data_IF_786842299455
#
_entry.id   IF_786842299455
#
_cell.length_a   1.000
_cell.length_b   1.000
_cell.length_c   1.000
_cell.angle_alpha   90.00
_cell.angle_beta   90.00
_cell.angle_gamma   90.00
#
_symmetry.space_group_name_H-M   'P 1'
#
loop_
_entity.id
_entity.type
_entity.pdbx_description
1 polymer ?
#
# COMPACT_ATOMS: atom_id res chain seq x y z
N UNK A 1 -7.35 -15.60 13.96
CA UNK A 1 -7.56 -14.75 12.42
C UNK A 1 -6.11 -15.84 12.06
N UNK A 2 -5.86 -16.46 10.86
CA UNK A 2 -4.87 -16.85 10.45
C UNK A 2 -5.07 -16.25 8.89
N UNK A 3 -3.85 -16.42 8.80
CA UNK A 3 -3.60 -15.43 6.90
C UNK A 3 -2.13 -16.76 6.67
N UNK A 4 -2.46 -17.54 5.34
CA UNK A 4 -1.12 -17.85 4.95
C UNK A 4 -0.86 -17.26 3.52
N UNK A 5 0.01 -15.88 3.76
CA UNK A 5 0.64 -15.05 2.76
C UNK A 5 1.13 -15.68 1.34
N UNK A 6 0.53 -15.38 0.44
CA UNK A 6 1.14 -15.93 -0.72
C UNK A 6 2.71 -15.21 -1.32
N UNK A 7 3.67 -15.63 -1.99
CA UNK A 7 4.82 -15.43 -2.06
C UNK A 7 5.08 -14.19 -3.18
N UNK A 8 3.87 -13.66 -4.12
CA UNK A 8 4.22 -12.37 -4.94
C UNK A 8 3.36 -10.89 -4.04
N UNK A 9 1.96 -11.41 -4.73
CA UNK A 9 0.96 -10.07 -4.07
C UNK A 9 -0.47 -10.69 -2.91
N UNK A 10 -0.93 -9.59 -1.97
CA UNK A 10 -1.40 -10.08 -0.92
C UNK A 10 -2.02 -8.64 -0.53
N UNK A 11 -3.36 -8.77 -0.81
CA UNK A 11 -4.03 -7.44 -0.48
C UNK A 11 -4.86 -7.81 0.56
N UNK A 12 -4.40 -6.70 1.46
CA UNK A 12 -5.50 -6.60 2.83
C UNK A 12 -6.81 -5.92 2.77
N UNK A 13 -8.20 -6.34 2.45
CA UNK A 13 -9.54 -5.53 2.23
C UNK A 13 -10.16 -5.83 2.94
N UNK A 14 -11.32 -4.80 3.43
CA UNK A 14 -12.00 -4.63 4.56
C UNK A 14 -12.88 -3.41 4.53
N UNK A 15 -13.43 -3.12 5.28
CA UNK A 15 -13.70 -1.92 6.54
C UNK A 15 -12.89 -1.34 6.92
N UNK A 16 -13.07 0.24 7.62
CA UNK A 16 -12.17 0.92 8.32
C UNK A 16 -12.32 0.59 9.80
N UNK A 17 -11.34 0.46 10.37
CA UNK A 17 -10.87 0.08 11.67
C UNK A 17 -11.17 -1.50 12.24
N UNK A 18 -11.01 -2.59 10.86
CA UNK A 18 -11.21 -3.70 11.30
C UNK A 18 -9.82 -4.75 11.22
N UNK A 19 -8.39 -3.72 11.29
CA UNK A 19 -7.51 -4.21 11.61
C UNK A 19 -6.61 -4.44 10.90
N UNK A 20 -6.50 -3.73 9.23
CA UNK A 20 -5.83 -3.80 8.37
C UNK A 20 -4.62 -3.75 8.59
N UNK A 21 -4.29 -2.99 9.53
CA UNK A 21 -2.88 -1.89 9.90
C UNK A 21 -2.05 -3.19 10.62
N UNK A 22 -3.23 -3.47 11.41
CA UNK A 22 -2.69 -4.10 12.72
C UNK A 22 -2.18 -5.59 12.37
N UNK A 23 -2.31 -6.38 10.97
CA UNK A 23 -1.87 -7.06 10.47
C UNK A 23 -0.67 -7.51 9.83
N UNK A 24 -0.75 -5.98 9.11
CA UNK A 24 0.95 -5.72 8.79
C UNK A 24 2.06 -5.24 10.00
N UNK A 25 1.70 -4.71 10.88
CA UNK A 25 2.58 -4.63 11.99
C UNK A 25 2.78 -5.80 12.49
N UNK A 26 1.75 -7.03 13.35
CA UNK A 26 2.43 -8.05 13.20
C UNK A 26 3.22 -8.99 12.31
N UNK A 27 3.09 -8.83 11.02
CA UNK A 27 3.55 -9.40 9.81
C UNK A 27 5.13 -8.75 9.75
N UNK A 28 5.05 -7.29 9.95
CA UNK A 28 6.64 -6.99 10.08
C UNK A 28 7.40 -7.15 11.14
N UNK A 29 6.52 -7.38 12.33
CA UNK A 29 7.33 -8.05 13.57
C UNK A 29 8.00 -9.52 13.37
N UNK A 30 6.98 -10.32 12.88
CA UNK A 30 6.91 -12.00 12.48
C UNK A 30 8.03 -11.93 11.70
N UNK A 31 8.71 -10.85 10.53
CA UNK A 31 9.76 -10.88 9.79
C UNK A 31 11.10 -10.38 10.07
N UNK A 32 10.76 -9.41 11.27
CA UNK A 32 11.65 -8.39 11.55
C UNK A 32 12.34 -8.78 12.90
N UNK A 33 11.34 -8.79 14.10
CA UNK A 33 11.22 -8.94 15.36
C UNK A 33 11.59 -7.79 15.86
N UNK A 34 10.66 -6.50 15.15
CA UNK A 34 10.89 -5.34 16.13
C UNK A 34 9.61 -4.64 15.86
N UNK A 35 9.57 -3.64 16.03
CA UNK A 35 8.08 -3.09 16.17
C UNK A 35 8.20 -2.05 14.85
N UNK A 36 7.62 -1.62 14.03
CA UNK A 36 7.44 -0.09 12.97
C UNK A 36 6.91 0.75 13.58
N UNK A 37 6.09 0.77 14.39
CA UNK A 37 4.98 1.81 15.02
C UNK A 37 5.25 2.35 16.44
N UNK A 38 4.95 0.86 17.26
CA UNK A 38 4.44 0.54 18.66
C UNK A 38 3.97 -0.91 19.11
N UNK A 39 4.44 -1.27 20.69
CA UNK A 39 3.97 -2.55 20.31
C UNK A 39 2.44 -2.92 20.52
N UNK A 40 1.87 -3.83 19.36
CA UNK A 40 0.64 -4.05 19.30
C UNK A 40 0.29 -4.31 21.07
N UNK A 41 -0.91 -3.75 21.56
CA UNK A 41 -1.43 -3.99 22.77
C UNK A 41 -2.51 -5.00 22.41
N UNK A 42 -2.81 -6.05 22.68
CA UNK A 42 -3.78 -6.89 22.98
C UNK A 42 -5.31 -6.51 23.49
N UNK A 43 -6.32 -6.80 22.94
CA UNK A 43 -7.33 -7.19 24.31
C UNK A 43 -7.16 -7.26 25.72
N UNK A 44 -7.89 -6.42 26.27
CA UNK A 44 -8.20 -6.37 27.65
C UNK A 44 -8.36 -7.75 28.19
N UNK A 45 -7.62 -8.08 29.71
CA UNK A 45 -8.13 -9.55 30.14
C UNK A 45 -9.94 -10.10 30.09
N UNK A 46 -10.44 -10.81 29.90
CA UNK A 46 -9.62 -12.25 30.30
C UNK A 46 -8.83 -12.71 28.98
N UNK A 47 -8.17 -11.86 27.97
CA UNK A 47 -8.05 -13.18 26.52
C UNK A 47 -6.34 -13.07 27.10
N UNK A 48 -5.63 -14.56 26.20
CA UNK A 48 -4.12 -15.00 26.85
C UNK A 48 -3.79 -14.54 24.79
N UNK A 49 -3.68 -13.49 24.47
CA UNK A 49 -3.87 -13.20 23.06
C UNK A 49 -1.80 -13.67 23.02
N UNK A 50 -2.02 -14.35 21.56
CA UNK A 50 -0.38 -14.88 20.90
C UNK A 50 -0.15 -14.80 19.72
N UNK A 51 0.93 -14.68 19.32
CA UNK A 51 0.66 -14.36 17.68
C UNK A 51 1.69 -15.46 17.26
N UNK A 52 1.01 -16.59 16.23
CA UNK A 52 1.70 -17.61 16.00
C UNK A 52 2.13 -17.19 14.53
N UNK A 53 3.26 -17.41 14.14
CA UNK A 53 3.81 -17.24 12.61
C UNK A 53 4.36 -18.58 12.55
N UNK A 54 4.51 -18.57 10.78
CA UNK A 54 5.49 -19.16 10.11
C UNK A 54 6.39 -18.95 9.33
N UNK A 55 7.70 -19.56 8.60
CA UNK A 55 7.94 -19.02 7.31
C UNK A 55 9.15 -20.10 6.95
N UNK A 56 8.88 -20.48 5.01
CA UNK A 56 9.90 -21.22 4.67
C UNK A 56 11.59 -20.68 4.86
N UNK A 57 12.14 -21.71 5.61
CA UNK A 57 13.47 -21.36 5.23
C UNK A 57 14.61 -21.78 4.27
N UNK A 58 15.36 -21.31 3.44
CA UNK A 58 15.84 -21.27 2.16
C UNK A 58 16.81 -22.87 2.27
N UNK A 59 16.81 -23.32 2.93
CA UNK A 59 17.75 -24.91 3.37
C UNK A 59 17.16 -25.94 3.78
N UNK A 60 15.90 -26.12 3.95
CA UNK A 60 14.96 -27.17 4.30
C UNK A 60 13.84 -26.62 5.62
N UNK A 61 12.70 -26.71 5.22
CA UNK A 61 11.74 -27.37 6.14
C UNK A 61 10.83 -25.51 6.58
N UNK A 62 9.68 -25.81 7.03
CA UNK A 62 9.20 -24.70 8.37
C UNK A 62 9.69 -24.59 8.93
N UNK A 63 9.50 -23.09 9.09
CA UNK A 63 10.13 -22.87 10.77
C UNK A 63 8.73 -22.34 11.49
N UNK A 64 8.18 -22.55 12.35
CA UNK A 64 7.10 -22.03 13.09
C UNK A 64 7.36 -21.56 14.41
N UNK A 65 6.84 -20.09 15.19
CA UNK A 65 7.27 -20.00 16.42
C UNK A 65 6.03 -19.45 17.08
N UNK A 66 5.40 -19.25 18.53
CA UNK A 66 4.87 -18.85 18.98
C UNK A 66 4.71 -17.86 19.63
N UNK A 67 4.27 -16.92 19.96
CA UNK A 67 4.90 -15.81 20.70
C UNK A 67 3.45 -15.12 21.76
N UNK A 68 3.75 -14.93 23.32
CA UNK A 68 2.55 -15.09 23.99
C UNK A 68 2.86 -13.48 24.89
N UNK A 69 1.64 -12.72 24.76
CA UNK A 69 2.16 -11.54 25.70
C UNK A 69 2.16 -11.38 26.85
N UNK A 70 3.15 -10.76 27.44
CA UNK A 70 3.57 -10.59 28.63
C UNK A 70 3.07 -8.84 28.87
N UNK A 71 1.98 -9.15 29.95
CA UNK A 71 1.61 -8.13 30.34
C UNK A 71 2.03 -7.31 31.40
N UNK A 72 3.05 -7.67 32.19
CA UNK A 72 3.33 -6.88 33.25
C UNK A 72 4.60 -6.32 32.24
N UNK A 73 4.88 -6.44 31.17
CA UNK A 73 6.56 -6.27 30.52
C UNK A 73 5.77 -5.49 29.63
N UNK A 74 4.32 -5.47 29.36
CA UNK A 74 3.68 -4.83 27.90
C UNK A 74 4.56 -5.55 26.47
N UNK A 75 5.21 -6.29 26.50
CA UNK A 75 6.07 -7.00 24.94
C UNK A 75 5.52 -8.23 24.67
N UNK A 76 5.79 -8.64 23.57
CA UNK A 76 5.72 -9.83 22.72
C UNK A 76 6.82 -10.41 22.93
N UNK A 77 7.49 -11.24 23.72
CA UNK A 77 8.80 -12.24 24.01
C UNK A 77 9.12 -12.53 22.07
N UNK A 78 10.78 -12.29 22.06
CA UNK A 78 11.23 -12.51 20.54
C UNK A 78 12.11 -13.99 20.98
N UNK A 79 11.44 -15.09 20.37
CA UNK A 79 11.90 -16.17 20.45
C UNK A 79 13.26 -16.68 20.72
N UNK A 80 14.06 -17.56 21.00
CA UNK A 80 15.35 -17.56 21.03
C UNK A 80 16.09 -17.90 19.90
N UNK A 81 17.39 -17.50 19.37
CA UNK A 81 17.95 -17.07 18.24
C UNK A 81 17.15 -16.22 17.17
N UNK A 82 18.00 -15.77 15.96
CA UNK A 82 17.99 -14.84 15.11
C UNK A 82 16.45 -14.80 14.40
N UNK A 83 16.34 -13.52 14.07
CA UNK A 83 14.92 -13.64 12.44
C UNK A 83 15.38 -14.08 11.53
N UNK A 84 14.02 -14.30 10.92
CA UNK A 84 14.33 -14.72 9.35
C UNK A 84 15.41 -14.13 9.12
N UNK A 85 15.71 -14.46 7.80
CA UNK A 85 16.14 -13.80 6.71
C UNK A 85 15.65 -13.37 5.33
N UNK A 86 14.47 -12.85 5.56
CA UNK A 86 13.50 -12.06 4.66
C UNK A 86 13.79 -11.87 3.14
N UNK A 87 15.57 -11.19 3.22
CA UNK A 87 15.75 -10.01 2.16
C UNK A 87 15.94 -8.63 3.06
N UNK A 88 15.01 -7.63 2.35
CA UNK A 88 15.26 -6.43 2.78
C UNK A 88 13.70 -5.85 2.76
N UNK A 89 13.02 -5.71 4.38
CA UNK A 89 11.99 -5.46 4.04
C UNK A 89 11.73 -3.71 4.53
N UNK A 90 10.53 -3.66 3.73
CA UNK A 90 10.54 -2.36 3.90
C UNK A 90 8.66 -1.66 3.93
N UNK A 91 8.68 -0.97 4.90
CA UNK A 91 7.03 -0.67 5.27
C UNK A 91 7.07 0.71 5.13
N UNK A 92 5.68 0.97 3.87
CA UNK A 92 5.29 2.03 3.92
C UNK A 92 4.18 2.64 4.72
N UNK A 93 4.12 3.06 5.96
CA UNK A 93 3.22 3.51 7.06
C UNK A 93 1.86 4.68 6.29
N UNK A 94 0.73 4.64 6.89
CA UNK A 94 -0.43 5.27 6.28
C UNK A 94 -0.11 7.05 6.46
N UNK A 95 0.49 7.27 7.40
CA UNK A 95 1.11 8.77 7.47
C UNK A 95 1.83 9.30 6.97
N UNK A 96 2.70 8.38 6.08
CA UNK A 96 3.83 8.78 5.33
C UNK A 96 5.01 8.86 6.11
N UNK A 97 5.02 8.20 7.51
CA UNK A 97 6.48 7.15 8.07
C UNK A 97 7.25 6.08 7.21
N UNK A 98 8.32 5.54 7.54
CA UNK A 98 8.49 4.45 6.91
C UNK A 98 8.96 3.42 7.99
N UNK A 99 9.70 2.41 7.58
CA UNK A 99 10.35 1.44 8.44
C UNK A 99 10.85 0.83 7.68
N UNK A 100 12.36 0.51 7.77
CA UNK A 100 13.43 -0.55 6.99
C UNK A 100 14.05 -1.40 7.78
N UNK A 101 13.89 -2.75 7.58
CA UNK A 101 15.09 -3.57 7.96
C UNK A 101 15.72 -4.13 6.96
N UNK A 102 17.38 -3.91 7.13
CA UNK A 102 18.30 -4.59 6.22
C UNK A 102 19.16 -5.98 6.66
N UNK A 103 18.96 -6.91 6.30
CA UNK A 103 19.53 -8.03 6.79
C UNK A 103 21.20 -7.79 7.48
N UNK A 104 22.12 -6.75 6.33
CA UNK A 104 23.60 -7.13 6.35
C UNK A 104 23.35 -5.93 7.52
N UNK A 105 22.93 -5.24 7.95
CA UNK A 105 23.03 -3.99 8.90
C UNK A 105 22.06 -4.69 10.30
N UNK A 106 21.02 -4.67 10.24
CA UNK A 106 20.14 -5.37 11.05
C UNK A 106 20.18 -6.85 12.05
N UNK A 107 20.48 -7.60 10.98
CA UNK A 107 20.56 -9.16 11.45
C UNK A 107 21.39 -9.28 12.51
N UNK A 108 22.70 -8.84 11.94
CA UNK A 108 23.82 -9.20 13.05
C UNK A 108 24.00 -8.48 14.32
N UNK A 109 23.25 -7.26 14.80
CA UNK A 109 23.29 -6.39 16.00
C UNK A 109 23.54 -7.65 16.90
N UNK A 110 24.61 -7.00 17.26
CA UNK A 110 25.38 -7.18 18.95
C UNK A 110 24.36 -6.45 19.85
N UNK A 111 24.50 -6.82 21.48
CA UNK A 111 23.17 -5.91 22.44
C UNK A 111 24.47 -5.06 23.05
N UNK A 112 25.94 -5.07 22.86
CA UNK A 112 27.18 -3.87 23.05
C UNK A 112 26.99 -2.99 21.78
N UNK A 113 26.54 -2.78 20.51
CA UNK A 113 26.75 -2.08 19.62
C UNK A 113 25.68 -1.47 19.62
N UNK A 114 25.72 0.15 19.17
CA UNK A 114 24.97 1.28 18.57
C UNK A 114 24.49 1.36 17.48
N UNK A 115 23.72 -0.27 16.77
CA UNK A 115 23.47 -0.65 15.50
C UNK A 115 21.62 -0.71 16.25
N UNK A 116 21.01 0.47 15.13
CA UNK A 116 19.47 0.08 15.40
C UNK A 116 19.29 -1.12 15.16
N UNK A 117 17.78 -1.67 15.43
CA UNK A 117 17.46 -2.87 15.63
C UNK A 117 16.33 -2.88 13.93
N UNK A 118 15.95 -1.81 13.74
CA UNK A 118 15.50 -1.52 12.48
C UNK A 118 15.56 0.05 12.20
N UNK A 119 15.70 0.73 11.35
CA UNK A 119 15.20 2.24 10.91
C UNK A 119 13.94 2.61 10.38
N UNK A 120 13.68 3.76 11.11
CA UNK A 120 12.38 4.08 11.42
C UNK A 120 12.09 5.73 11.10
N UNK A 121 11.55 5.95 10.00
CA UNK A 121 11.63 6.75 9.52
C UNK A 121 10.08 7.84 10.16
N UNK A 122 9.76 8.91 10.75
CA UNK A 122 8.86 10.11 10.60
C UNK A 122 8.96 10.77 9.61
N UNK A 123 7.71 10.81 9.10
CA UNK A 123 6.95 12.07 7.66
C UNK A 123 8.56 12.85 7.20
N UNK A 124 8.42 13.67 8.35
CA UNK A 124 10.07 14.53 8.38
C UNK A 124 11.16 14.52 8.17
N UNK A 125 11.45 12.87 9.02
CA UNK A 125 12.60 12.32 9.04
C UNK A 125 13.29 12.04 7.63
N UNK A 126 12.12 11.47 6.75
CA UNK A 126 12.65 10.67 5.26
C UNK A 126 12.61 12.49 4.80
N UNK A 127 12.11 13.72 5.21
CA UNK A 127 12.78 14.57 4.17
C UNK A 127 14.34 15.28 4.79
N UNK A 128 14.54 15.47 5.96
CA UNK A 128 15.12 15.94 6.98
C UNK A 128 16.01 15.23 7.45
N UNK A 129 16.15 14.05 7.42
CA UNK A 129 17.33 12.65 8.05
C UNK A 129 17.00 12.45 9.15
N UNK A 130 17.41 11.35 9.67
CA UNK A 130 16.67 10.31 10.49
C UNK A 130 18.23 10.60 11.79
N UNK A 131 17.98 10.80 12.69
CA UNK A 131 19.14 11.39 13.48
C UNK A 131 19.46 10.39 14.38
N UNK A 132 20.81 10.25 15.21
CA UNK A 132 21.86 9.23 15.43
C UNK A 132 22.13 9.96 16.79
N UNK A 133 22.00 9.77 17.83
CA UNK A 133 22.44 10.23 19.43
C UNK A 133 23.15 11.28 19.63
N UNK A 134 23.29 12.75 18.68
CA UNK A 134 24.19 13.53 18.72
C UNK A 134 25.21 13.53 18.00
N UNK A 135 25.72 14.71 17.47
CA UNK A 135 25.28 14.90 16.48
C UNK A 135 24.92 14.79 14.78
N UNK A 136 25.63 13.21 14.82
CA UNK A 136 25.69 12.55 13.90
C UNK A 136 24.42 12.34 13.40
N UNK A 137 23.79 11.81 12.04
CA UNK A 137 22.84 11.42 11.00
C UNK A 137 23.24 9.68 10.89
N UNK A 138 22.08 9.17 10.51
CA UNK A 138 21.71 7.87 10.75
C UNK A 138 21.62 7.84 8.58
N UNK A 139 20.97 8.55 8.51
CA UNK A 139 20.79 9.29 6.74
C UNK A 139 20.31 11.18 7.03
N UNK A 140 20.89 11.23 5.63
CA UNK A 140 20.88 12.99 5.59
C UNK A 140 19.66 13.49 5.18
N UNK A 141 18.67 12.39 4.41
CA UNK A 141 17.26 13.08 4.32
C UNK A 141 17.15 13.23 2.85
N UNK A 142 16.27 13.06 2.13
CA UNK A 142 15.50 13.21 0.66
C UNK A 142 16.50 14.48 0.19
N UNK A 143 16.08 15.84 1.16
CA UNK A 143 16.56 17.02 0.36
C UNK A 143 18.01 16.98 0.30
N UNK A 144 19.10 16.26 1.48
CA UNK A 144 20.13 16.43 1.30
C UNK A 144 20.91 15.47 0.18
N UNK A 145 20.16 14.15 0.27
CA UNK A 145 20.98 12.95 -0.28
C UNK A 145 20.67 13.39 -1.86
N UNK A 146 19.53 13.80 -2.22
CA UNK A 146 19.35 13.58 -3.86
C UNK A 146 20.22 14.69 -4.17
N UNK A 147 20.18 16.11 -3.55
CA UNK A 147 21.20 17.24 -4.17
C UNK A 147 22.51 16.84 -4.25
N UNK A 148 22.89 15.69 -3.21
CA UNK A 148 24.14 15.47 -3.27
C UNK A 148 24.43 14.03 -4.68
N UNK A 149 23.47 13.25 -4.61
CA UNK A 149 23.52 12.20 -5.49
C UNK A 149 23.38 12.54 -7.35
N UNK A 150 22.71 14.04 -6.76
CA UNK A 150 22.19 14.76 -8.46
C UNK A 150 24.06 15.69 -8.55
N UNK A 151 24.19 16.28 -7.98
CA UNK A 151 25.32 16.69 -7.98
C UNK A 151 26.95 16.23 -8.39
N UNK A 152 26.75 14.81 -7.68
CA UNK A 152 27.93 13.88 -8.12
C UNK A 152 27.65 12.54 -9.59
N UNK A 153 26.23 13.25 -10.16
CA UNK A 153 25.77 11.90 -11.35
C UNK A 153 26.47 10.41 -10.93
N UNK A 154 26.29 9.93 -10.07
CA UNK A 154 26.85 8.63 -9.57
C UNK A 154 25.82 7.81 -9.87
N UNK A 155 25.93 6.25 -9.27
CA UNK A 155 25.11 5.28 -9.53
C UNK A 155 23.51 5.35 -8.56
N UNK A 156 23.51 6.29 -7.51
CA UNK A 156 22.49 6.27 -6.94
C UNK A 156 21.55 7.17 -7.62
N UNK A 157 22.14 8.26 -8.02
CA UNK A 157 21.27 9.68 -9.19
C UNK A 157 20.55 8.49 -9.99
N UNK A 158 21.52 7.77 -10.98
CA UNK A 158 21.27 7.27 -11.88
C UNK A 158 19.54 5.86 -11.51
N UNK A 159 19.95 5.60 -10.48
CA UNK A 159 18.71 4.33 -9.56
C UNK A 159 17.41 5.28 -9.63
N UNK A 160 17.96 6.50 -8.75
CA UNK A 160 16.86 7.75 -8.28
C UNK A 160 15.88 7.84 -9.85
N UNK A 161 16.00 8.40 -10.64
CA UNK A 161 15.57 8.84 -11.99
C UNK A 161 15.20 7.06 -12.42
N UNK A 162 15.71 5.75 -12.79
CA UNK A 162 14.71 4.66 -12.78
C UNK A 162 13.58 4.31 -12.39
N UNK A 163 13.84 4.61 -11.02
CA UNK A 163 12.92 3.83 -9.53
C UNK A 163 11.51 5.36 -9.90
N UNK A 164 11.90 6.40 -10.09
CA UNK A 164 10.79 7.94 -10.55
C UNK A 164 10.18 7.61 -11.67
N UNK A 165 10.91 6.67 -12.76
CA UNK A 165 10.23 6.27 -14.28
C UNK A 165 9.70 5.18 -13.68
N UNK A 166 9.71 4.33 -13.27
CA UNK A 166 9.29 3.41 -13.16
C UNK A 166 7.86 3.81 -11.81
N UNK A 167 7.99 4.38 -11.09
CA UNK A 167 6.82 4.83 -10.73
C UNK A 167 5.75 6.07 -10.89
N UNK A 168 6.03 6.41 -12.03
CA UNK A 168 5.88 7.21 -12.71
C UNK A 168 3.93 6.72 -12.92
N UNK A 169 3.15 7.75 -12.90
CA UNK A 169 1.78 7.12 -13.44
C UNK A 169 0.88 6.84 -15.11
N UNK A 170 1.89 7.48 -15.94
CA UNK A 170 2.06 6.77 -17.43
C UNK A 170 3.46 7.50 -17.84
N UNK A 171 4.25 6.71 -19.30
CA UNK A 171 4.85 7.20 -19.98
C UNK A 171 4.77 8.88 -20.29
N UNK A 172 3.41 9.40 -20.71
CA UNK A 172 3.71 10.88 -20.97
C UNK A 172 3.52 11.61 -19.81
N UNK A 173 3.58 11.19 -18.74
CA UNK A 173 3.89 12.19 -16.99
C UNK A 173 5.33 11.46 -16.46
N UNK A 174 6.44 11.40 -17.35
CA UNK A 174 7.16 11.05 -16.03
C UNK A 174 7.64 11.53 -15.24
N UNK A 175 8.10 11.61 -14.16
CA UNK A 175 9.09 12.12 -12.70
C UNK A 175 10.07 12.83 -12.76
N UNK A 176 10.18 13.53 -13.96
CA UNK A 176 11.89 13.66 -14.27
C UNK A 176 12.28 14.86 -13.64
N UNK A 177 13.87 14.70 -12.64
CA UNK A 177 14.98 15.17 -12.14
C UNK A 177 14.51 16.62 -12.79
N UNK A 178 14.49 17.99 -12.09
CA UNK A 178 15.15 18.95 -12.55
C UNK A 178 15.93 19.32 -11.49
N UNK A 179 16.88 20.90 -11.73
CA UNK A 179 17.43 21.49 -10.94
C UNK A 179 17.39 21.97 -9.74
N UNK A 180 18.18 21.40 -8.69
CA UNK A 180 17.81 21.63 -6.99
C UNK A 180 18.29 22.99 -7.21
N UNK A 181 17.37 23.96 -6.34
CA UNK A 181 17.68 24.82 -6.06
C UNK A 181 17.37 25.58 -4.90
N UNK A 182 18.14 26.62 -4.37
CA UNK A 182 17.46 27.63 -3.30
C UNK A 182 15.89 27.87 -2.92
N UNK A 183 15.14 27.68 -2.23
CA UNK A 183 13.64 28.55 -2.22
C UNK A 183 13.66 28.98 -1.25
N UNK A 184 14.40 29.59 -0.12
CA UNK A 184 13.92 30.58 1.03
C UNK A 184 15.16 31.10 1.54
N UNK A 185 15.14 32.38 1.71
CA UNK A 185 16.56 33.69 2.58
C UNK A 185 16.96 32.34 4.17
N UNK A 186 15.81 31.62 3.94
CA UNK A 186 15.99 31.03 5.68
C UNK A 186 16.67 29.70 5.36
N UNK A 187 16.85 28.93 4.69
CA UNK A 187 16.69 27.92 3.93
C UNK A 187 17.98 27.62 2.97
N UNK A 188 19.42 27.64 3.12
CA UNK A 188 20.51 27.85 2.24
C UNK A 188 20.16 26.36 1.37
N UNK A 189 19.49 25.73 1.81
CA UNK A 189 19.36 24.06 1.21
C UNK A 189 19.34 23.95 -0.48
N UNK A 190 19.44 23.16 -1.28
CA UNK A 190 19.79 22.65 -2.59
C UNK A 190 18.22 22.03 -2.30
N UNK A 191 17.00 22.15 -2.46
CA UNK A 191 15.74 21.61 -2.58
C UNK A 191 15.62 21.27 -4.02
N UNK A 192 15.40 19.17 -4.55
CA UNK A 192 15.20 19.02 -5.41
C UNK A 192 13.64 19.23 -6.25
N UNK A 193 13.92 19.56 -7.76
CA UNK A 193 12.85 19.71 -8.29
C UNK A 193 12.48 18.61 -9.15
N UNK A 194 11.06 18.66 -9.45
CA UNK A 194 10.79 18.16 -10.64
C UNK A 194 10.02 18.79 -11.72
N UNK A 195 10.43 18.53 -13.07
CA UNK A 195 9.94 18.98 -14.17
C UNK A 195 8.31 18.34 -14.50
N UNK A 196 7.67 19.28 -14.38
CA UNK A 196 6.33 19.59 -14.41
C UNK A 196 5.72 19.17 -16.00
N UNK A 197 4.78 17.80 -16.27
CA UNK A 197 4.17 18.20 -17.96
C UNK A 197 4.07 19.69 -18.32
N UNK A 198 3.54 20.39 -17.68
CA UNK A 198 3.66 22.02 -18.44
C UNK A 198 4.93 22.73 -18.26
N UNK A 199 5.78 21.81 -18.08
CA UNK A 199 7.68 22.43 -18.34
C UNK A 199 8.15 23.60 -17.31
N UNK A 200 7.24 23.60 -15.95
CA UNK A 200 7.67 24.21 -15.15
C UNK A 200 8.55 23.21 -14.15
N UNK A 201 9.90 23.74 -13.11
CA UNK A 201 10.57 23.09 -12.62
C UNK A 201 9.70 23.54 -10.85
N UNK A 202 9.09 22.53 -10.19
CA UNK A 202 8.30 22.81 -9.13
C UNK A 202 9.52 22.11 -7.80
N UNK A 203 9.58 23.05 -6.80
CA UNK A 203 10.51 22.19 -5.58
C UNK A 203 9.80 21.19 -5.08
N UNK A 204 10.03 19.93 -4.69
CA UNK A 204 9.77 18.73 -4.46
C UNK A 204 8.46 19.02 -3.26
N UNK A 205 8.98 19.91 -2.16
CA UNK A 205 8.21 20.63 -1.08
C UNK A 205 7.30 21.30 -1.34
N UNK A 206 6.84 21.68 -2.21
CA UNK A 206 5.23 22.44 -3.21
C UNK A 206 4.87 21.30 -3.77
N UNK A 207 5.35 20.65 -3.88
CA UNK A 207 4.49 19.11 -4.64
C UNK A 207 3.17 18.90 -4.18
N UNK A 208 2.63 18.51 -4.80
CA UNK A 208 0.99 17.24 -4.53
C UNK A 208 1.94 16.52 -3.33
N UNK A 209 0.35 15.68 -2.19
CA UNK A 209 0.55 14.93 -1.38
C UNK A 209 0.91 13.72 -2.27
N UNK A 210 0.61 12.82 -3.02
CA UNK A 210 0.43 12.42 -4.15
C UNK A 210 1.99 12.15 -4.79
N UNK A 211 2.32 12.96 -4.86
CA UNK A 211 3.63 13.21 -5.34
C UNK A 211 4.70 12.83 -5.12
N UNK A 212 4.37 13.82 -3.23
CA UNK A 212 4.95 13.67 -2.23
C UNK A 212 5.76 11.94 -1.84
N UNK A 213 4.74 11.68 -2.04
CA UNK A 213 4.24 9.76 -1.10
C UNK A 213 5.28 9.20 -2.15
N UNK A 214 4.87 9.19 -3.52
CA UNK A 214 5.87 8.67 -4.55
C UNK A 214 7.19 9.10 -4.26
N UNK A 215 7.37 10.06 -4.59
CA UNK A 215 9.07 10.60 -4.35
C UNK A 215 9.86 10.28 -3.23
N UNK A 216 9.07 10.35 -1.92
CA UNK A 216 9.61 9.71 -0.67
C UNK A 216 10.11 8.20 -0.86
N UNK A 217 9.20 7.19 -1.36
CA UNK A 217 9.33 6.30 -1.86
C UNK A 217 10.55 5.59 -2.45
N UNK A 218 10.88 6.09 -3.66
CA UNK A 218 11.39 6.54 -4.75
C UNK A 218 13.00 6.21 -3.94
N UNK A 219 13.10 7.31 -2.88
CA UNK A 219 14.09 8.01 -2.12
C UNK A 219 14.37 6.93 -1.32
N UNK A 220 13.44 6.03 -0.60
CA UNK A 220 13.85 5.43 0.50
C UNK A 220 14.21 4.49 -0.21
N UNK A 221 13.45 3.64 -1.18
CA UNK A 221 14.47 2.50 -2.09
C UNK A 221 15.64 2.60 -2.11
N UNK A 222 16.00 4.04 -3.11
CA UNK A 222 17.45 3.81 -3.53
C UNK A 222 18.29 3.98 -2.46
N UNK A 223 17.94 4.81 -1.23
CA UNK A 223 18.60 5.18 0.43
C UNK A 223 19.23 3.52 0.60
N UNK A 224 17.72 2.65 1.02
CA UNK A 224 18.14 1.59 1.60
C UNK A 224 18.66 0.39 0.60
N UNK A 225 18.87 0.45 -0.62
CA UNK A 225 19.69 -0.45 -1.30
C UNK A 225 21.21 0.45 -1.83
N UNK A 226 21.21 1.69 -1.65
CA UNK A 226 22.44 1.75 -1.21
C UNK A 226 23.35 1.02 -0.26
N UNK A 227 22.50 1.89 0.94
CA UNK A 227 22.88 1.36 2.13
C UNK A 227 23.50 -0.17 2.24
N UNK A 228 22.51 -1.41 1.77
CA UNK A 228 22.82 -2.58 1.78
C UNK A 228 23.98 -2.95 0.82
N UNK A 229 23.57 -2.31 -0.42
CA UNK A 229 25.37 -2.74 -0.80
C UNK A 229 26.55 -2.30 -0.21
N UNK A 230 26.17 -1.11 0.48
CA UNK A 230 27.51 -0.97 1.15
C UNK A 230 27.81 -1.83 2.65
N UNK A 231 27.24 -1.93 3.04
CA UNK A 231 27.03 -3.15 4.21
C UNK A 231 27.37 -4.76 3.91
N UNK A 232 26.92 -5.00 2.89
CA UNK A 232 26.72 -6.43 2.54
C UNK A 232 28.79 -6.55 1.73
N UNK A 233 28.88 -5.47 0.88
CA UNK A 233 30.19 -5.33 0.66
C UNK A 233 30.93 -5.26 1.68
N UNK A 234 31.18 -4.36 2.82
CA UNK A 234 32.01 -4.30 4.42
C UNK A 234 31.50 -5.66 4.83
N UNK A 235 30.88 -6.57 4.54
CA UNK A 235 30.61 -7.85 5.33
C UNK A 235 31.29 -9.44 4.40
N UNK A 236 31.42 -9.16 3.04
CA UNK A 236 32.01 -9.65 2.23
C UNK A 236 31.04 -10.83 1.82
N UNK A 237 29.72 -10.44 1.92
CA UNK A 237 28.38 -11.04 1.44
C UNK A 237 27.41 -10.61 -0.06
N UNK A 238 27.02 -11.51 -0.44
CA UNK A 238 26.52 -11.06 -1.73
C UNK A 238 25.06 -10.37 -0.88
N UNK A 239 24.87 -9.38 -2.01
CA UNK A 239 23.10 -8.76 -1.70
C UNK A 239 22.25 -9.47 -1.77
N UNK A 240 20.91 -8.78 -0.79
CA UNK A 240 19.92 -9.64 -0.61
C UNK A 240 19.14 -9.77 -2.32
N UNK A 241 18.88 -10.79 -2.79
CA UNK A 241 17.98 -10.91 -4.14
C UNK A 241 16.68 -10.80 -3.63
N UNK A 242 15.67 -10.87 -2.88
CA UNK A 242 14.29 -10.38 -2.34
C UNK A 242 13.87 -9.17 -1.58
N UNK A 243 12.71 -8.49 -1.63
CA UNK A 243 11.93 -7.37 -1.10
C UNK A 243 11.17 -7.81 -0.93
N UNK A 244 10.41 -7.41 0.68
CA UNK A 244 9.42 -7.53 1.08
C UNK A 244 8.59 -6.51 1.18
N UNK A 245 7.42 -6.23 0.81
CA UNK A 245 6.94 -4.75 1.06
C UNK A 245 5.47 -5.22 1.77
N UNK A 246 5.52 -3.89 2.54
CA UNK A 246 4.18 -3.68 3.93
C UNK A 246 3.96 -2.52 3.36
N UNK A 247 2.54 -2.36 2.92
CA UNK A 247 2.14 -1.19 2.68
C UNK A 247 0.75 -0.64 3.28
N UNK A 248 0.66 0.20 4.32
CA UNK A 248 -0.70 0.70 4.72
C UNK A 248 -1.04 1.80 4.02
N UNK A 249 -3.02 1.47 3.18
CA UNK A 249 -3.18 2.37 2.15
C UNK A 249 -2.52 2.51 1.02
N UNK A 250 -2.53 1.33 -0.11
CA UNK A 250 -1.54 2.13 -0.72
C UNK A 250 -1.63 2.94 -1.83
N UNK A 251 -2.73 3.11 -2.09
CA UNK A 251 -3.94 4.19 -2.78
C UNK A 251 -3.83 5.51 -2.00
N UNK A 252 -3.31 5.63 -0.88
CA UNK A 252 -3.49 6.86 -0.04
C UNK A 252 -2.60 8.29 -0.72
N UNK A 253 -3.58 9.61 -0.56
CA UNK A 253 -3.28 10.33 -1.56
C UNK A 253 -2.89 10.68 -3.19
N UNK A 254 -2.77 9.15 -3.51
CA UNK A 254 -2.56 9.12 -4.61
C UNK A 254 -4.10 9.69 -6.18
N UNK A 255 -3.97 10.24 -7.02
CA UNK A 255 -4.73 9.65 -8.49
C UNK A 255 -4.97 8.95 -8.95
N UNK A 256 -6.34 8.86 -9.19
CA UNK A 256 -6.24 6.99 -10.15
C UNK A 256 -5.79 6.73 -11.28
N UNK A 257 -4.98 7.48 -11.73
CA UNK A 257 -3.78 7.07 -12.43
C UNK A 257 -2.39 6.65 -11.87
N UNK A 258 -2.44 7.03 -10.63
CA UNK A 258 -1.33 6.07 -9.81
C UNK A 258 -1.85 5.16 -9.67
N UNK A 259 -2.83 5.04 -8.93
CA UNK A 259 -3.46 3.69 -8.20
C UNK A 259 -3.91 2.69 -9.26
N UNK A 260 -3.82 2.91 -10.66
CA UNK A 260 -3.66 1.54 -11.78
C UNK A 260 -2.20 1.75 -11.45
N UNK A 261 -1.37 1.86 -11.44
CA UNK A 261 0.04 1.99 -11.83
C UNK A 261 1.04 1.25 -10.72
N UNK A 262 0.64 1.34 -9.33
CA UNK A 262 1.19 1.52 -8.21
C UNK A 262 1.64 0.13 -8.01
N UNK A 263 0.99 -0.67 -8.22
CA UNK A 263 0.79 -2.67 -7.89
C UNK A 263 2.03 -3.10 -8.78
N UNK A 264 1.85 -2.40 -9.98
CA UNK A 264 2.84 -3.40 -10.88
C UNK A 264 4.21 -2.30 -11.22
N UNK A 265 4.04 -1.65 -10.41
CA UNK A 265 5.64 -0.75 -10.29
C UNK A 265 6.20 -0.89 -9.40
N UNK A 266 5.72 -1.07 -8.31
CA UNK A 266 6.12 -1.55 -7.13
C UNK A 266 6.83 -3.11 -7.43
N UNK A 267 6.06 -4.14 -8.38
CA UNK A 267 6.39 -5.53 -8.39
C UNK A 267 7.68 -5.58 -9.61
N UNK A 268 7.71 -4.18 -10.35
CA UNK A 268 8.86 -3.80 -11.35
C UNK A 268 10.17 -2.98 -10.83
N UNK A 269 9.90 -2.74 -9.28
CA UNK A 269 10.89 -2.22 -8.82
C UNK A 269 12.19 -2.12 -8.81
N UNK A 270 12.32 -3.93 -8.25
CA UNK A 270 13.93 -4.34 -7.73
C UNK A 270 14.47 -4.18 -9.46
N UNK A 271 13.83 -4.01 -10.28
CA UNK A 271 14.58 -4.11 -11.66
C UNK A 271 15.08 -3.07 -12.00
N UNK A 272 14.25 -1.94 -11.50
CA UNK A 272 14.56 -0.45 -11.64
C UNK A 272 15.92 -0.09 -11.05
N UNK A 273 15.89 -0.58 -9.45
CA UNK A 273 17.28 -0.39 -8.83
C UNK A 273 18.27 -1.24 -8.81
N UNK A 274 18.39 -2.81 -9.69
CA UNK A 274 19.61 -3.71 -10.28
C UNK A 274 20.42 -3.70 -11.44
N UNK A 275 18.52 -3.32 -12.38
CA UNK A 275 19.20 -3.78 -13.54
C UNK A 275 18.78 -5.09 -13.84
N UNK A 276 18.68 -6.13 -12.74
CA UNK A 276 18.38 -7.38 -13.29
C UNK A 276 16.93 -7.73 -13.09
N UNK A 277 16.49 -8.82 -14.07
CA UNK A 277 15.06 -9.67 -13.90
C UNK A 277 14.80 -10.34 -12.95
N UNK A 278 13.73 -10.53 -12.70
CA UNK A 278 13.44 -11.64 -11.96
C UNK A 278 14.01 -11.53 -10.47
N UNK A 279 13.83 -10.50 -9.79
CA UNK A 279 14.34 -10.67 -8.71
C UNK A 279 12.57 -10.64 -7.85
N UNK A 280 12.21 -11.59 -7.04
CA UNK A 280 11.42 -11.52 -6.34
C UNK A 280 10.98 -10.74 -5.26
N UNK A 281 9.58 -10.18 -5.28
CA UNK A 281 8.75 -9.19 -4.53
C UNK A 281 7.86 -9.39 -4.35
N UNK A 282 7.56 -9.74 -2.62
CA UNK A 282 6.29 -10.19 -2.27
C UNK A 282 5.93 -8.50 -1.62
N UNK A 283 4.84 -8.35 -1.64
CA UNK A 283 3.52 -7.37 -1.55
C UNK A 283 2.90 -7.67 -0.23
N UNK A 284 2.37 -7.07 0.32
CA UNK A 284 1.49 -7.30 1.76
C UNK A 284 0.96 -5.98 1.67
N UNK A 285 -0.30 -5.31 1.25
CA UNK A 285 -1.01 -3.75 0.87
C UNK A 285 -2.44 -4.13 1.99
N UNK A 286 -2.70 -3.07 2.18
CA UNK A 286 -4.04 -2.64 3.08
C UNK A 286 -4.03 -1.80 1.68
N UNK A 287 -5.67 -2.15 1.52
CA UNK A 287 -6.11 -1.23 0.18
C UNK A 287 -7.84 -1.18 0.66
N UNK A 288 -8.12 -0.08 0.39
CA UNK A 288 -9.68 0.60 0.23
C UNK A 288 -10.32 0.95 -1.38
N UNK A 289 -9.14 0.84 -2.64
CA UNK A 289 -9.40 1.45 -3.72
C UNK A 289 -9.68 0.15 -4.28
N UNK A 290 -10.86 -0.06 -5.23
CA UNK A 290 -11.08 -1.01 -6.29
C UNK A 290 -9.97 -0.38 -7.55
N UNK A 291 -10.11 0.46 -7.69
CA UNK A 291 -8.74 0.77 -8.72
C UNK A 291 -7.95 -0.02 -8.49
N UNK A 292 -7.12 -0.23 -7.50
CA UNK A 292 -6.04 -0.72 -6.70
C UNK A 292 -6.01 -2.22 -7.58
N UNK A 293 -7.30 -2.94 -6.88
CA UNK A 293 -7.94 -4.77 -7.25
C UNK A 293 -8.00 -4.24 -8.92
N UNK A 294 -8.82 -3.63 -9.41
CA UNK A 294 -8.95 -3.44 -10.93
C UNK A 294 -7.75 -3.45 -11.59
N UNK A 295 -6.74 -2.97 -11.44
CA UNK A 295 -5.36 -2.84 -11.94
C UNK A 295 -4.89 -4.13 -12.06
N UNK A 296 -4.67 -4.81 -11.10
CA UNK A 296 -3.94 -6.22 -11.18
C UNK A 296 -4.56 -7.46 -11.83
N UNK A 297 -6.25 -6.78 -12.35
CA UNK A 297 -6.53 -8.59 -13.17
C UNK A 297 -6.00 -9.08 -14.03
N UNK A 298 -5.04 -8.45 -14.66
CA UNK A 298 -4.32 -8.94 -16.07
C UNK A 298 -3.31 -9.92 -16.15
N UNK A 299 -3.19 -9.27 -14.55
CA UNK A 299 -1.27 -10.22 -14.02
C UNK A 299 -1.73 -11.06 -12.74
N UNK A 300 -2.47 -11.01 -11.97
CA UNK A 300 -3.40 -11.78 -10.67
C UNK A 300 -2.99 -13.51 -11.17
N UNK A 301 -1.95 -14.18 -10.64
CA UNK A 301 -1.88 -15.75 -10.61
C UNK A 301 -2.44 -16.02 -8.98
N UNK A 302 -3.65 -17.04 -9.22
CA UNK A 302 -4.07 -17.36 -7.63
C UNK A 302 -3.05 -18.47 -6.99
N UNK A 303 -1.75 -18.56 -7.54
CA UNK A 303 -1.09 -19.56 -7.24
C UNK A 303 -0.13 -18.76 -6.00
N UNK A 304 0.11 -17.03 -6.65
CA UNK A 304 1.21 -16.63 -6.00
C UNK A 304 0.58 -15.42 -5.34
N UNK A 305 -0.99 -15.03 -5.66
CA UNK A 305 -1.53 -13.43 -5.16
C UNK A 305 -2.81 -14.23 -4.52
N UNK A 306 -3.14 -13.18 -3.56
CA UNK A 306 -4.31 -13.72 -2.59
C UNK A 306 -4.85 -12.19 -2.08
N UNK A 307 -6.05 -12.04 -2.14
CA UNK A 307 -7.09 -11.18 -1.40
C UNK A 307 -7.25 -11.70 0.13
N UNK A 308 -7.03 -11.07 0.84
CA UNK A 308 -7.68 -11.29 2.16
C UNK A 308 -8.59 -10.27 2.83
N UNK A 309 -9.61 -10.76 3.20
CA UNK A 309 -10.82 -9.88 3.34
C UNK A 309 -11.30 -10.29 4.52
N UNK A 310 -11.38 -8.78 5.59
CA UNK A 310 -12.01 -8.27 6.98
C UNK A 310 -13.29 -8.13 6.72
N UNK A 311 -14.27 -8.75 7.62
CA UNK A 311 -15.42 -8.49 8.13
C UNK A 311 -15.94 -8.58 9.02
N UNK A 312 -16.68 -7.70 10.29
CA UNK A 312 -17.66 -7.88 10.73
C UNK A 312 -18.54 -8.45 10.86
N UNK A 313 -18.75 -9.95 11.58
CA UNK A 313 -19.70 -11.01 11.81
C UNK A 313 -20.26 -10.56 12.90
N UNK A 314 -21.52 -10.24 13.64
CA UNK A 314 -21.97 -10.85 14.77
C UNK A 314 -20.75 -9.91 16.05
N UNK A 315 -19.84 -8.75 15.89
CA UNK A 315 -19.61 -8.16 16.67
C UNK A 315 -17.71 -8.61 16.63
N UNK A 316 -17.78 -10.03 15.44
CA UNK A 316 -16.37 -10.02 15.82
C UNK A 316 -15.76 -10.04 14.60
N UNK A 317 -14.26 -9.45 14.58
CA UNK A 317 -13.68 -9.64 13.16
C UNK A 317 -12.93 -11.08 12.85
N UNK A 318 -13.96 -11.08 11.00
CA UNK A 318 -13.27 -12.71 10.60
C UNK A 318 -12.49 -12.24 9.49
N UNK A 319 -11.50 -12.75 9.06
CA UNK A 319 -10.54 -13.30 8.14
C UNK A 319 -10.68 -14.29 7.60
N UNK A 320 -10.98 -13.73 6.18
CA UNK A 320 -10.99 -15.34 4.58
C UNK A 320 -10.73 -14.58 3.69
N UNK A 321 -9.73 -15.26 2.96
CA UNK A 321 -9.50 -15.40 1.76
C UNK A 321 -10.48 -15.14 0.75
N UNK A 322 -10.95 -14.13 0.09
CA UNK A 322 -11.38 -13.57 -0.90
C UNK A 322 -11.56 -14.46 -2.10
N UNK A 323 -12.31 -14.99 -2.46
CA UNK A 323 -12.26 -16.20 -3.78
C UNK A 323 -12.06 -15.27 -5.45
N UNK A 324 -10.85 -15.55 -6.23
CA UNK A 324 -10.45 -14.68 -7.38
C UNK A 324 -11.31 -14.78 -8.25
N UNK A 325 -12.09 -13.79 -8.91
CA UNK A 325 -12.53 -13.63 -10.20
C UNK A 325 -12.48 -12.24 -10.87
N UNK A 326 -12.22 -12.66 -11.87
CA UNK A 326 -11.84 -11.09 -12.98
C UNK A 326 -13.49 -9.80 -12.52
N UNK A 327 -13.26 -8.93 -11.87
CA UNK A 327 -14.39 -8.22 -12.08
C UNK A 327 -14.56 -7.09 -13.60
N UNK A 328 -13.92 -6.60 -13.55
CA UNK A 328 -13.84 -6.19 -15.53
C UNK A 328 -13.31 -4.53 -15.16
N UNK A 329 -13.74 -3.86 -14.37
CA UNK A 329 -13.94 -2.65 -13.52
C UNK A 329 -13.99 -1.89 -12.24
N UNK A 330 -13.44 -1.09 -11.81
CA UNK A 330 -13.83 -0.12 -10.74
C UNK A 330 -14.88 -0.29 -10.00
N UNK A 331 -16.28 -0.30 -10.70
CA UNK A 331 -17.63 -0.23 -10.46
C UNK A 331 -18.01 -1.70 -10.03
N UNK A 332 -17.37 -2.87 -10.74
CA UNK A 332 -17.76 -3.79 -10.43
C UNK A 332 -17.26 -4.65 -9.42
N UNK A 333 -16.03 -4.28 -8.66
CA UNK A 333 -15.01 -3.92 -7.55
C UNK A 333 -15.75 -3.55 -6.40
N UNK A 334 -16.50 -2.17 -6.81
CA UNK A 334 -17.47 -1.69 -5.55
C UNK A 334 -18.64 -2.66 -5.11
N UNK A 335 -18.88 -3.13 -5.67
CA UNK A 335 -19.99 -3.65 -6.13
C UNK A 335 -19.91 -5.46 -5.60
N UNK A 336 -18.33 -5.56 -5.22
CA UNK A 336 -18.26 -6.70 -4.65
C UNK A 336 -18.60 -6.79 -2.97
N UNK A 337 -18.25 -7.82 -2.40
CA UNK A 337 -18.33 -8.39 -1.01
C UNK A 337 -17.31 -7.51 -0.56
N UNK A 338 -16.13 -7.60 -1.09
CA UNK A 338 -14.86 -6.88 -0.43
C UNK A 338 -15.21 -5.31 -0.35
N UNK A 339 -15.98 -4.69 -0.75
CA UNK A 339 -16.56 -2.89 -0.87
C UNK A 339 -17.84 -3.13 0.19
N UNK A 340 -18.60 -3.72 -0.09
CA UNK A 340 -20.00 -4.26 0.04
C UNK A 340 -21.17 -2.67 -0.15
N UNK A 341 -21.08 -2.51 -1.58
CA UNK A 341 -21.30 -1.25 -1.96
C UNK A 341 -22.58 -1.93 -2.79
N UNK A 342 -23.87 -1.60 -2.22
CA UNK A 342 -25.08 -2.00 -3.34
C UNK A 342 -25.02 -1.32 -4.23
N UNK A 343 -24.68 0.32 -4.78
CA UNK A 343 -24.74 0.88 -6.12
C UNK A 343 -23.45 1.84 -5.84
N UNK A 344 -22.89 1.84 -6.84
CA UNK A 344 -21.86 2.68 -7.21
C UNK A 344 -22.43 4.07 -7.36
N UNK A 345 -22.96 4.95 -6.40
CA UNK A 345 -23.93 5.67 -7.12
C UNK A 345 -24.12 6.96 -5.94
N UNK A 346 -24.90 8.06 -6.17
CA UNK A 346 -25.69 8.72 -5.09
C UNK A 346 -26.41 8.11 -4.26
N UNK A 347 -26.64 8.21 -2.73
CA UNK A 347 -27.74 7.50 -1.84
C UNK A 347 -29.09 7.75 -2.71
N UNK A 348 -29.67 8.70 -2.99
CA UNK A 348 -30.50 9.32 -3.91
C UNK A 348 -30.87 8.28 -5.31
N UNK A 349 -30.10 8.53 -5.45
CA UNK A 349 -29.61 7.27 -7.05
C UNK A 349 -29.75 5.81 -6.69
N UNK A 350 -29.23 5.11 -5.45
CA UNK A 350 -29.74 4.23 -4.74
C UNK A 350 -30.99 3.75 -4.87
N UNK A 351 -31.03 4.74 -3.89
CA UNK A 351 -32.85 4.79 -3.49
C UNK A 351 -34.12 4.37 -4.70
N UNK A 352 -33.74 5.70 -5.25
CA UNK A 352 -34.30 5.54 -6.55
C UNK A 352 -34.68 3.97 -7.23
N UNK A 353 -33.42 3.60 -7.62
CA UNK A 353 -33.17 2.41 -7.79
C UNK A 353 -33.77 1.11 -7.65
N UNK A 354 -33.95 1.47 -6.08
CA UNK A 354 -34.63 0.26 -5.07
C UNK A 354 -35.68 0.66 -5.47
N UNK A 355 -36.56 1.75 -5.79
CA UNK A 355 -38.04 1.43 -5.55
C UNK A 355 -37.87 1.42 -6.79
N UNK A 356 -37.43 1.41 -7.98
CA UNK A 356 -37.79 1.13 -9.08
C UNK A 356 -37.77 0.08 -9.52
N UNK A 357 -36.65 -0.97 -8.95
CA UNK A 357 -36.54 -2.32 -9.01
C UNK A 357 -37.75 -2.96 -8.16
N UNK A 358 -37.91 -2.69 -6.92
CA UNK A 358 -39.49 -3.31 -6.48
C UNK A 358 -40.72 -2.93 -7.66
N UNK A 359 -40.84 -1.63 -7.62
CA UNK A 359 -42.05 -2.04 -8.66
C UNK A 359 -41.73 -2.83 -9.87
N UNK A 360 -40.55 -3.05 -10.56
CA UNK A 360 -40.58 -4.11 -11.59
C UNK A 360 -40.70 -5.47 -11.78
N UNK A 361 -40.74 -5.64 -9.79
CA UNK A 361 -41.26 -6.80 -9.48
C UNK A 361 -42.64 -7.20 -8.95
N UNK A 362 -43.46 -5.94 -8.93
CA UNK A 362 -44.83 -5.52 -8.61
C UNK A 362 -45.72 -6.12 -9.72
N UNK A 363 -46.87 -6.91 -9.80
CA UNK A 363 -47.74 -7.57 -10.75
C UNK A 363 -48.51 -6.44 -11.04
N UNK A 364 -48.98 -5.63 -10.33
CA UNK A 364 -49.97 -4.63 -10.64
C UNK A 364 -49.54 -3.40 -10.49
N UNK A 365 -48.23 -2.47 -10.35
CA UNK A 365 -48.50 -0.94 -9.78
C UNK A 365 -49.41 -0.19 -10.56
N UNK A 366 -49.45 0.79 -9.43
CA UNK A 366 -50.45 2.06 -9.45
C UNK A 366 -49.88 3.21 -10.75
N UNK A 367 -50.54 3.70 -11.46
CA UNK A 367 -50.09 4.58 -12.63
C UNK A 367 -49.23 5.92 -11.60
N UNK A 368 -49.89 6.17 -10.50
CA UNK A 368 -48.92 7.31 -9.77
C UNK A 368 -47.86 6.91 -9.05
N UNK A 369 -47.46 5.54 -8.46
CA UNK A 369 -46.46 4.81 -7.89
C UNK A 369 -45.35 4.96 -8.95
N UNK A 370 -45.54 4.68 -10.53
CA UNK A 370 -44.73 4.74 -11.43
C UNK A 370 -44.11 5.95 -12.19
N UNK A 371 -45.74 6.88 -12.21
CA UNK A 371 -44.32 8.22 -12.57
C UNK A 371 -44.01 8.66 -11.24
N UNK A 372 -44.37 8.64 -9.68
CA UNK A 372 -43.55 9.03 -8.93
C UNK A 372 -41.98 8.44 -9.06
N UNK A 373 -41.54 7.13 -8.85
CA UNK A 373 -40.22 6.80 -9.43
C UNK A 373 -39.97 6.95 -10.05
N UNK A 374 -40.59 7.42 -11.77
CA UNK A 374 -40.10 8.03 -12.86
C UNK A 374 -39.40 9.18 -12.68
N UNK A 375 -40.48 9.92 -11.73
CA UNK A 375 -39.82 11.07 -11.93
C UNK A 375 -38.21 11.66 -10.49
N UNK A 376 -38.27 10.32 -9.79
CA UNK A 376 -37.15 10.17 -8.92
C UNK A 376 -35.74 9.83 -9.60
N UNK A 377 -36.24 8.66 -10.44
CA UNK A 377 -35.13 8.54 -11.26
C UNK A 377 -34.74 9.59 -12.26
N UNK A 378 -35.69 10.39 -12.49
CA UNK A 378 -35.18 11.50 -13.50
C UNK A 378 -34.17 12.68 -12.56
N UNK A 379 -34.66 12.71 -11.31
CA UNK A 379 -34.00 14.05 -10.52
C UNK A 379 -33.00 13.15 -9.91
N UNK A 380 -32.59 11.95 -9.96
CA UNK A 380 -31.18 11.22 -9.28
C UNK A 380 -30.33 10.54 -10.69
N UNK A 381 -30.55 10.06 -11.56
CA UNK A 381 -29.69 9.36 -12.39
C UNK A 381 -29.26 10.91 -13.63
N UNK A 382 -28.34 9.99 -14.46
CA UNK A 382 -27.62 10.72 -15.31
C UNK A 382 -28.48 10.63 -16.85
N UNK A 383 -28.18 11.20 -17.88
CA UNK A 383 -29.50 10.67 -19.27
C UNK A 383 -29.09 9.73 -19.86
N UNK A 384 -27.48 9.37 -19.89
CA UNK A 384 -26.96 8.11 -20.12
C UNK A 384 -26.80 6.86 -19.42
N UNK A 385 -27.76 6.74 -18.20
CA UNK A 385 -27.96 5.59 -17.65
C UNK A 385 -28.16 4.51 -17.83
N UNK A 386 -27.43 3.03 -18.11
CA UNK A 386 -28.18 2.04 -18.72
C UNK A 386 -29.94 1.29 -18.34
N UNK A 387 -29.42 2.25 -16.91
CA UNK A 387 -30.88 1.66 -15.95
C UNK A 387 -32.59 2.16 -16.99
N UNK A 388 -31.87 3.48 -17.46
CA UNK A 388 -33.30 3.63 -18.41
C UNK A 388 -33.71 2.78 -19.56
N UNK A 389 -32.87 2.16 -20.17
CA UNK A 389 -33.47 0.92 -21.24
C UNK A 389 -34.28 -0.12 -20.31
N UNK A 390 -34.33 -0.10 -19.30
CA UNK A 390 -34.87 -1.41 -18.89
C UNK A 390 -36.63 -0.46 -17.97
N UNK A 391 -36.16 0.36 -17.26
CA UNK A 391 -37.35 1.05 -17.35
C UNK A 391 -38.31 1.71 -18.47
N UNK A 392 -37.40 2.70 -19.46
CA UNK A 392 -38.23 2.50 -20.60
C UNK A 392 -39.23 1.51 -21.20
N UNK A 393 -38.39 0.31 -21.28
CA UNK A 393 -39.44 -0.78 -21.24
C UNK A 393 -40.44 -1.10 -21.18
N UNK A 394 -40.15 -1.61 -19.49
CA UNK A 394 -41.40 -1.92 -18.43
C UNK A 394 -42.31 -0.52 -18.58
N UNK A 395 -41.90 0.87 -18.81
CA UNK A 395 -43.38 1.53 -18.73
C UNK A 395 -44.07 1.59 -19.75
N UNK A 396 -43.34 0.83 -21.15
CA UNK A 396 -43.68 0.89 -22.46
C UNK A 396 -44.90 -0.18 -22.52
N UNK A 397 -44.57 -1.25 -21.78
CA UNK A 397 -44.93 -2.33 -22.29
C UNK A 397 -46.37 -2.46 -21.70
N UNK A 398 -46.40 -1.66 -20.56
CA UNK A 398 -47.59 -1.38 -19.48
C UNK A 398 -48.20 -0.34 -19.90
N UNK A 399 -48.02 0.46 -21.06
CA UNK A 399 -48.91 1.75 -21.51
C UNK A 399 -49.23 1.00 -23.04
N UNK A 400 -49.05 -0.35 -23.44
CA UNK A 400 -49.96 -0.83 -24.27
C UNK A 400 -50.89 -1.68 -23.85
N UNK A 401 -51.56 -1.95 -22.17
CA UNK A 401 -52.51 -2.53 -21.80
C UNK A 401 -53.09 -2.08 -21.04
N UNK A 402 -53.24 -0.47 -22.01
CA UNK A 402 -54.79 0.30 -21.33
C UNK A 402 -55.52 0.72 -22.83
#
# INVERSE_FOLDING_TARGET
>A
MEIDFKSRINFLAGDNGLGKSFLLDAAWWALTRTWARGVLLPHLPPSKPEIEYAYTKRTAGQYAATSKFERESETWPNQRGRPPIPGLVVYAQVDGGFSVWDPARNYWKKDDRERPDAYHFRPDEVWGGLPKDKPEKLCEGLVTDWAYWQAEKGPAFAQLTRVLEALAPSPDEPLLPGSPRVISLDDNRRHPTLVMPYGQEVPLVHASAGIRRIVSLAYLLVWTWQAHLASAKLRGEPPARQIIFLIDEIEAHLHPQWQRRIVPAILDVMEALTGEHDIPVQLIAATHSPMVLASVETRFDTAHDGIWELDLQGGDVVLSEFPWSRRGDANAWLTSSVFDLAEPRSIEAEEALRDALELLRCQTPSKEAVERVGQKLRAALGDTDRFWMRWTQFVRDRGQEN
#
